data_IF_612077197246
#
_entry.id   IF_612077197246
#
_cell.length_a   1.000
_cell.length_b   1.000
_cell.length_c   1.000
_cell.angle_alpha   90.00
_cell.angle_beta   90.00
_cell.angle_gamma   90.00
#
_symmetry.space_group_name_H-M   'P 1'
#
loop_
_entity.id
_entity.type
_entity.pdbx_description
1 polymer ?
#
# COMPACT_ATOMS: atom_id res chain seq x y z
N UNK A 1 -10.71 35.25 1.23
CA UNK A 1 -11.44 34.08 1.76
C UNK A 1 -9.18 33.32 2.23
N UNK A 2 -9.02 33.25 3.37
CA UNK A 2 -7.97 32.99 3.30
C UNK A 2 -7.86 31.40 3.09
N UNK A 3 -6.96 31.00 2.07
CA UNK A 3 -6.70 29.52 1.78
C UNK A 3 -5.84 29.26 2.73
N UNK A 4 -6.26 28.74 4.28
CA UNK A 4 -5.58 28.33 4.73
C UNK A 4 -5.15 26.98 4.63
N UNK A 5 -3.99 26.74 3.91
CA UNK A 5 -3.33 25.49 2.94
C UNK A 5 -3.98 24.34 3.71
N UNK A 6 -4.81 23.56 3.19
CA UNK A 6 -5.55 22.28 3.75
C UNK A 6 -4.17 21.05 3.50
N UNK A 7 -3.47 20.87 4.85
CA UNK A 7 -2.88 19.47 5.16
C UNK A 7 -3.07 19.00 5.70
N UNK A 8 -2.68 17.48 4.62
CA UNK A 8 -3.20 15.79 5.38
C UNK A 8 -1.52 14.88 5.77
N UNK A 9 -1.73 14.14 6.31
CA UNK A 9 -0.98 12.97 6.08
C UNK A 9 -1.75 11.96 5.74
N UNK A 10 -1.27 11.10 4.42
CA UNK A 10 -1.92 9.91 3.76
C UNK A 10 -1.53 8.22 4.36
N UNK A 11 -1.87 7.83 5.11
CA UNK A 11 -1.61 6.22 5.54
C UNK A 11 -2.58 5.43 4.47
N UNK A 12 -1.04 4.66 3.55
CA UNK A 12 -1.59 4.20 2.46
C UNK A 12 -1.91 2.64 2.65
N UNK A 13 -2.76 2.05 2.41
CA UNK A 13 -3.45 0.53 2.85
C UNK A 13 -2.84 -0.82 2.03
N UNK A 14 -2.37 -1.90 2.78
CA UNK A 14 -1.91 -3.16 2.18
C UNK A 14 -3.32 -3.30 1.24
N UNK A 15 -2.75 -4.22 -0.16
CA UNK A 15 -4.04 -4.66 -0.92
C UNK A 15 -3.37 -5.38 -2.33
N UNK A 16 -2.43 -5.63 -2.28
CA UNK A 16 -1.66 -6.23 -3.26
C UNK A 16 -2.17 -5.23 -4.65
N UNK A 17 -2.76 -6.07 -5.62
CA UNK A 17 -3.49 -5.61 -7.15
C UNK A 17 -4.42 -3.91 -6.76
N UNK A 18 -4.64 -3.95 -5.36
CA UNK A 18 -6.19 -3.36 -5.02
C UNK A 18 -5.10 -1.82 -5.23
N UNK A 19 -3.80 -1.99 -5.09
CA UNK A 19 -2.90 -0.52 -5.11
C UNK A 19 -3.37 0.40 -5.92
N UNK A 20 -3.60 -0.25 -6.93
CA UNK A 20 -4.04 1.20 -8.38
C UNK A 20 -5.08 1.93 -7.98
N UNK A 21 -5.75 1.92 -7.04
CA UNK A 21 -7.50 2.41 -6.51
C UNK A 21 -6.56 3.87 -5.95
N UNK A 22 -5.06 3.49 -5.46
CA UNK A 22 -4.19 4.67 -4.67
C UNK A 22 -4.29 5.67 -5.68
N UNK A 23 -3.89 5.15 -6.89
CA UNK A 23 -3.19 6.23 -8.11
C UNK A 23 -4.07 7.68 -8.27
N UNK A 24 -5.65 7.58 -8.86
CA UNK A 24 -6.48 7.97 -8.84
C UNK A 24 -7.12 9.19 -7.45
N UNK A 25 -7.09 8.24 -6.24
CA UNK A 25 -7.16 9.19 -4.58
C UNK A 25 -6.33 10.28 -4.91
N UNK A 26 -5.21 9.74 -4.52
CA UNK A 26 -3.69 11.25 -4.68
C UNK A 26 -3.89 12.21 -6.15
N UNK A 27 -4.48 11.64 -6.45
CA UNK A 27 -4.66 12.50 -8.37
C UNK A 27 -5.71 13.48 -7.17
N UNK A 28 -6.71 12.74 -7.67
CA UNK A 28 -8.23 13.79 -6.88
C UNK A 28 -7.65 14.38 -5.83
N UNK A 29 -6.91 14.47 -4.79
CA UNK A 29 -6.29 15.31 -3.56
C UNK A 29 -5.73 16.56 -4.05
N UNK A 30 -4.56 15.49 -4.90
CA UNK A 30 -3.78 17.05 -5.29
C UNK A 30 -4.43 17.74 -5.93
N UNK A 31 -5.57 17.53 -7.30
CA UNK A 31 -6.30 18.29 -7.97
C UNK A 31 -6.90 19.18 -7.24
N UNK A 32 -7.87 18.86 -6.08
CA UNK A 32 -8.41 19.71 -5.11
C UNK A 32 -7.83 20.89 -3.94
N UNK A 33 -6.26 21.05 -4.42
CA UNK A 33 -5.74 21.64 -3.48
C UNK A 33 -5.21 21.39 -2.19
N UNK A 34 -5.38 20.21 -1.78
CA UNK A 34 -4.91 19.61 -0.58
C UNK A 34 -3.54 18.81 -0.50
N UNK A 35 -2.92 19.87 0.16
CA UNK A 35 -1.76 19.55 0.16
C UNK A 35 -1.53 17.82 1.11
N UNK A 36 0.17 17.11 0.61
CA UNK A 36 -0.15 16.00 1.65
C UNK A 36 1.28 16.32 2.03
N UNK A 37 1.37 16.26 3.53
CA UNK A 37 2.18 17.00 4.08
C UNK A 37 3.43 15.77 4.81
N UNK A 38 2.90 14.30 4.98
CA UNK A 38 3.74 13.14 5.14
C UNK A 38 2.90 12.26 4.82
N UNK A 39 3.58 10.73 4.13
CA UNK A 39 3.15 9.35 4.01
C UNK A 39 3.09 8.23 4.59
N UNK A 40 2.61 7.74 5.14
CA UNK A 40 3.02 6.16 5.61
C UNK A 40 2.19 5.28 4.65
N UNK A 41 3.08 4.10 4.46
CA UNK A 41 2.63 2.59 3.87
C UNK A 41 2.85 1.61 4.35
N UNK A 42 1.81 0.53 3.85
CA UNK A 42 2.24 -1.11 4.31
C UNK A 42 1.81 -1.83 3.42
N UNK A 43 2.86 -2.72 2.32
CA UNK A 43 2.96 -3.52 1.19
C UNK A 43 2.94 -2.74 -0.13
N UNK A 44 1.45 -2.44 -0.89
CA UNK A 44 1.35 -1.67 -2.00
C UNK A 44 1.12 -0.34 -1.33
N UNK A 45 0.83 -0.33 -0.41
CA UNK A 45 0.74 1.33 0.32
C UNK A 45 1.99 2.11 0.21
N UNK A 46 3.40 1.36 0.67
CA UNK A 46 4.30 1.07 1.16
C UNK A 46 4.95 1.70 -0.47
N UNK A 47 4.82 0.78 -1.57
CA UNK A 47 5.16 0.83 -2.91
C UNK A 47 4.88 2.65 -3.51
N UNK A 48 3.88 2.45 -3.25
CA UNK A 48 2.84 3.78 -3.86
C UNK A 48 3.73 4.95 -2.95
N UNK A 49 3.58 4.82 -1.89
CA UNK A 49 3.47 5.92 -0.69
C UNK A 49 5.48 6.21 -0.92
N UNK A 50 6.25 5.82 -1.11
CA UNK A 50 7.22 6.09 -1.00
C UNK A 50 8.09 6.37 -2.72
N UNK A 51 7.21 6.14 -3.40
CA UNK A 51 7.36 6.98 -5.06
C UNK A 51 6.92 8.06 -4.95
N UNK A 52 5.39 8.28 -4.32
CA UNK A 52 4.98 9.76 -4.01
C UNK A 52 5.89 10.90 -3.58
N UNK A 53 6.49 10.02 -1.99
CA UNK A 53 7.39 10.69 -1.35
C UNK A 53 8.38 11.65 -1.94
N UNK A 54 9.36 10.26 -2.77
CA UNK A 54 10.45 10.72 -3.52
C UNK A 54 10.45 11.68 -3.96
N UNK A 55 9.32 11.81 -5.40
CA UNK A 55 9.21 12.31 -6.61
C UNK A 55 7.98 13.44 -6.41
N UNK A 56 7.09 13.46 -5.40
CA UNK A 56 5.99 14.68 -5.58
C UNK A 56 4.78 14.32 -6.62
N UNK A 57 4.82 13.45 -7.08
CA UNK A 57 4.12 13.37 -8.06
C UNK A 57 3.81 11.26 -8.30
N UNK A 58 2.62 11.09 -9.08
CA UNK A 58 1.88 9.47 -9.27
C UNK A 58 1.84 9.49 -10.67
N UNK A 59 1.80 10.13 -11.54
CA UNK A 59 1.37 10.35 -12.51
C UNK A 59 2.94 9.09 -13.40
N UNK A 60 3.88 9.37 -13.18
CA UNK A 60 5.24 8.57 -14.11
C UNK A 60 4.99 7.47 -13.81
N UNK A 61 4.34 6.83 -12.20
CA UNK A 61 4.31 5.64 -11.69
C UNK A 61 2.99 4.84 -12.79
N UNK A 62 1.90 5.51 -12.93
CA UNK A 62 1.16 5.17 -13.31
C UNK A 62 1.32 4.92 -15.08
N UNK A 63 1.64 5.57 -15.60
CA UNK A 63 2.23 5.75 -17.20
C UNK A 63 3.09 4.58 -17.11
N UNK A 64 4.02 4.05 -16.03
CA UNK A 64 4.65 2.68 -16.34
C UNK A 64 3.85 1.44 -16.18
N UNK A 65 3.15 1.79 -14.85
CA UNK A 65 2.05 0.42 -14.65
C UNK A 65 1.33 0.13 -15.44
N UNK A 66 0.54 1.01 -16.06
CA UNK A 66 -0.42 0.62 -17.12
C UNK A 66 -0.08 -0.08 -18.32
N UNK A 67 1.45 0.23 -18.45
CA UNK A 67 2.22 -0.34 -19.87
C UNK A 67 2.24 -1.51 -19.67
N UNK A 68 2.56 -2.03 -18.38
CA UNK A 68 3.38 -3.61 -17.61
C UNK A 68 1.75 -4.37 -18.82
N UNK A 69 1.98 -5.92 -19.39
CA UNK A 69 1.17 -6.48 -19.76
C UNK A 69 1.81 -7.87 -19.10
N UNK A 70 1.22 -9.01 -18.85
CA UNK A 70 1.34 -10.14 -18.07
C UNK A 70 2.17 -10.83 -18.21
N UNK A 71 2.93 -10.33 -19.98
CA UNK A 71 4.32 -11.21 -20.15
C UNK A 71 5.76 -10.58 -19.46
N UNK A 72 5.24 -9.44 -18.83
CA UNK A 72 6.00 -8.40 -18.29
C UNK A 72 6.56 -8.94 -16.69
N UNK A 73 5.25 -8.76 -15.95
CA UNK A 73 5.24 -9.76 -14.77
C UNK A 73 5.63 -10.98 -14.49
N UNK A 74 5.35 -12.02 -15.65
CA UNK A 74 5.86 -12.91 -15.67
C UNK A 74 7.39 -13.37 -15.90
N UNK A 75 8.26 -12.39 -16.20
CA UNK A 75 9.13 -12.49 -16.13
C UNK A 75 10.53 -11.81 -15.05
N UNK A 76 9.56 -11.22 -14.30
CA UNK A 76 9.46 -10.75 -12.81
C UNK A 76 9.96 -11.82 -11.49
N UNK A 77 8.69 -12.93 -11.69
CA UNK A 77 8.64 -13.87 -11.18
C UNK A 77 10.10 -14.60 -11.42
N UNK A 78 10.59 -14.82 -10.05
CA UNK A 78 11.94 -15.76 -10.37
C UNK A 78 11.77 -16.99 -9.36
N UNK A 79 11.19 -18.35 -9.44
CA UNK A 79 10.65 -19.25 -8.67
C UNK A 79 11.61 -19.17 -7.39
N UNK A 80 10.96 -20.09 -6.61
CA UNK A 80 12.10 -20.54 -5.42
C UNK A 80 11.73 -21.79 -4.69
N UNK A 81 12.41 -21.90 -3.58
CA UNK A 81 12.36 -23.18 -3.60
C UNK A 81 11.29 -23.67 -2.91
N UNK A 82 9.75 -24.77 -2.95
CA UNK A 82 8.96 -24.43 -2.70
C UNK A 82 8.55 -24.50 -0.87
N UNK A 83 9.35 -25.44 0.20
CA UNK A 83 9.60 -25.08 1.40
C UNK A 83 10.01 -23.84 1.97
N UNK A 84 10.32 -23.10 1.14
CA UNK A 84 10.93 -21.40 0.93
C UNK A 84 9.50 -20.12 1.37
N UNK A 85 9.33 -20.54 0.09
CA UNK A 85 8.34 -19.34 -0.50
C UNK A 85 8.04 -19.72 -2.51
N UNK A 86 7.03 -18.89 -2.69
CA UNK A 86 6.54 -19.04 -4.51
C UNK A 86 7.94 -18.44 -4.89
N UNK A 87 8.24 -17.29 -4.85
CA UNK A 87 9.41 -16.48 -5.49
C UNK A 87 10.45 -16.14 -4.69
N UNK A 88 11.86 -15.56 -5.68
CA UNK A 88 12.43 -14.84 -4.31
C UNK A 88 12.50 -13.80 -4.23
N UNK A 89 12.11 -12.97 -5.13
CA UNK A 89 11.64 -11.73 -5.32
C UNK A 89 12.62 -10.22 -5.79
N UNK A 90 14.24 -10.98 -6.25
CA UNK A 90 15.23 -10.70 -6.82
C UNK A 90 15.08 -9.93 -7.95
N UNK A 91 14.54 -10.46 -8.63
CA UNK A 91 14.24 -9.37 -9.91
C UNK A 91 13.13 -8.59 -9.81
N UNK A 92 12.52 -8.72 -8.73
CA UNK A 92 11.11 -7.74 -8.64
C UNK A 92 11.99 -6.59 -7.51
N UNK A 93 13.18 -7.00 -6.69
CA UNK A 93 13.80 -5.51 -6.13
C UNK A 93 14.41 -4.86 -7.25
N UNK A 94 15.22 -5.63 -8.47
CA UNK A 94 15.87 -4.96 -9.79
C UNK A 94 15.17 -4.03 -10.03
N UNK A 95 14.12 -4.76 -10.50
CA UNK A 95 12.81 -3.90 -11.21
C UNK A 95 12.75 -2.44 -10.10
N UNK A 96 12.36 -2.48 -9.05
CA UNK A 96 12.09 -1.45 -8.90
C UNK A 96 13.14 -0.37 -8.15
N UNK A 97 14.44 -0.90 -7.91
CA UNK A 97 15.72 0.05 -8.06
C UNK A 97 15.45 -0.03 -9.75
N UNK A 98 15.71 0.08 -11.00
CA UNK A 98 16.08 0.37 -11.82
C UNK A 98 14.51 1.39 -12.39
N UNK A 99 13.33 1.82 -12.15
CA UNK A 99 12.30 2.11 -12.62
C UNK A 99 11.60 2.63 -11.63
N UNK A 100 12.07 3.08 -10.30
CA UNK A 100 11.76 3.98 -9.11
C UNK A 100 12.05 4.20 -8.71
N UNK A 101 13.06 3.98 -7.75
CA UNK A 101 13.52 4.14 -6.57
C UNK A 101 15.34 4.72 -6.72
N UNK A 102 15.86 4.04 -7.83
CA UNK A 102 17.37 3.63 -7.63
C UNK A 102 17.81 3.49 -6.14
N UNK A 103 18.85 4.33 -6.44
CA UNK A 103 19.43 4.07 -4.47
C UNK A 103 19.30 5.25 -3.67
N UNK A 104 18.27 4.99 -3.68
CA UNK A 104 17.65 6.82 -2.80
C UNK A 104 16.91 6.14 -1.21
N UNK A 105 17.49 6.95 0.13
CA UNK A 105 17.02 7.15 0.88
C UNK A 105 15.64 7.71 0.95
N UNK A 106 15.73 7.50 2.07
CA UNK A 106 14.61 8.26 3.00
C UNK A 106 15.07 9.81 3.40
N UNK A 107 16.36 10.26 3.34
CA UNK A 107 16.44 11.09 2.93
C UNK A 107 16.25 12.23 2.02
N UNK A 108 16.27 11.71 1.33
CA UNK A 108 16.07 12.06 -0.22
C UNK A 108 14.66 12.29 -0.58
N UNK A 109 13.75 12.05 0.44
CA UNK A 109 12.09 12.00 -0.17
C UNK A 109 11.47 13.47 0.54
N UNK A 110 10.67 14.38 -0.68
CA UNK A 110 10.24 15.35 -0.91
C UNK A 110 9.50 15.86 0.45
N UNK A 111 8.98 14.98 0.92
CA UNK A 111 7.97 14.53 2.39
C UNK A 111 8.12 13.76 3.52
N UNK A 112 7.93 13.81 4.55
CA UNK A 112 8.34 12.27 5.62
C UNK A 112 7.51 10.98 5.14
N UNK A 113 8.34 10.67 4.96
CA UNK A 113 7.81 9.09 4.72
C UNK A 113 8.06 8.25 5.71
N UNK A 114 7.34 7.25 5.89
CA UNK A 114 7.54 5.99 6.62
C UNK A 114 7.09 4.57 6.00
N UNK A 115 7.38 3.88 6.32
CA UNK A 115 7.12 2.47 5.71
C UNK A 115 7.25 1.25 6.79
N UNK A 116 5.69 0.60 6.82
CA UNK A 116 6.03 -0.55 7.71
C UNK A 116 6.06 -1.88 7.65
N UNK A 117 6.79 -2.85 7.94
CA UNK A 117 6.70 -3.67 7.77
C UNK A 117 6.17 -4.40 9.10
N UNK A 118 6.61 -6.03 9.37
CA UNK A 118 6.07 -6.54 10.51
C UNK A 118 7.50 -7.75 11.09
N UNK A 119 7.65 -7.34 12.07
CA UNK A 119 8.81 -8.18 13.13
C UNK A 119 7.77 -9.31 13.27
N UNK A 120 8.67 -10.84 12.77
CA UNK A 120 7.70 -11.93 12.98
C UNK A 120 8.19 -12.39 14.47
N UNK A 121 9.59 -11.96 14.88
CA UNK A 121 9.84 -12.93 15.91
C UNK A 121 9.39 -11.89 17.23
N UNK A 122 9.27 -10.52 17.27
CA UNK A 122 9.21 -9.68 17.98
C UNK A 122 7.44 -9.66 17.74
N UNK A 123 6.48 -10.44 16.73
CA UNK A 123 5.37 -9.87 16.56
C UNK A 123 5.06 -8.57 16.39
N UNK A 124 5.31 -7.61 16.28
CA UNK A 124 4.91 -6.43 16.39
C UNK A 124 5.01 -5.27 15.17
N UNK A 125 4.55 -4.38 14.45
CA UNK A 125 4.64 -3.89 13.69
C UNK A 125 6.36 -2.66 13.72
N UNK A 126 6.87 -2.61 12.39
CA UNK A 126 8.13 -1.96 12.72
C UNK A 126 7.91 -0.90 11.58
N UNK A 127 8.10 0.53 12.16
CA UNK A 127 7.80 1.49 11.25
C UNK A 127 9.12 2.24 11.04
N UNK A 128 9.68 2.01 9.70
CA UNK A 128 10.88 2.92 8.78
C UNK A 128 10.72 3.61 8.21
N UNK A 129 11.94 4.86 8.42
CA UNK A 129 11.83 5.92 8.46
C UNK A 129 13.36 6.90 7.82
N UNK A 130 14.42 5.44 7.65
CA UNK A 130 15.70 5.74 7.75
C UNK A 130 16.22 4.60 6.72
N UNK A 131 17.42 4.51 6.07
CA UNK A 131 17.98 3.98 5.33
C UNK A 131 17.77 4.32 3.54
N UNK A 132 18.29 2.69 3.19
CA UNK A 132 17.38 2.78 1.68
C UNK A 132 15.84 2.41 1.66
N UNK A 133 15.14 3.03 0.62
CA UNK A 133 13.67 3.16 0.57
C UNK A 133 13.69 1.83 0.06
N UNK A 134 14.32 1.50 -0.84
CA UNK A 134 14.09 -0.22 -1.55
C UNK A 134 13.96 -1.58 -0.41
N UNK A 135 15.15 -1.20 0.67
CA UNK A 135 14.91 -2.06 1.57
C UNK A 135 13.91 -1.81 2.47
N UNK A 136 13.30 -1.50 2.93
CA UNK A 136 12.10 -0.97 3.74
C UNK A 136 10.49 -1.26 2.61
N UNK A 137 10.61 -1.21 1.98
CA UNK A 137 9.61 -1.37 0.81
C UNK A 137 9.66 -2.91 0.38
N UNK A 138 10.70 -3.70 0.47
CA UNK A 138 11.20 -5.17 0.20
C UNK A 138 10.42 -5.74 0.96
N UNK A 139 10.72 -4.96 2.43
CA UNK A 139 10.77 -5.93 3.62
C UNK A 139 8.34 -5.75 3.77
N UNK A 140 8.14 -4.70 3.48
CA UNK A 140 7.00 -4.10 3.47
C UNK A 140 6.04 -5.02 2.72
N UNK A 141 6.74 -5.56 1.10
CA UNK A 141 6.09 -6.58 0.73
C UNK A 141 6.06 -7.83 0.63
N UNK A 142 6.85 -7.96 1.64
CA UNK A 142 7.29 -9.45 1.92
C UNK A 142 6.14 -10.63 2.46
N UNK A 143 4.80 -10.54 1.33
CA UNK A 143 4.10 -11.25 1.82
C UNK A 143 3.90 -12.82 2.02
N UNK A 144 3.85 -13.44 3.26
CA UNK A 144 3.92 -14.74 3.85
C UNK A 144 3.43 -16.04 2.92
N UNK A 145 4.56 -16.86 2.31
CA UNK A 145 4.34 -17.85 1.54
C UNK A 145 4.36 -17.42 -0.18
N UNK A 146 4.54 -16.11 -0.50
CA UNK A 146 4.78 -15.81 -1.92
C UNK A 146 6.04 -14.99 -2.04
N UNK A 147 6.57 -14.38 -0.94
CA UNK A 147 8.25 -14.14 -0.87
C UNK A 147 8.41 -14.80 0.46
N UNK A 148 9.77 -15.04 0.32
CA UNK A 148 11.08 -15.25 1.81
C UNK A 148 10.85 -13.97 2.42
N UNK A 149 11.15 -14.52 3.98
CA UNK A 149 10.72 -13.04 5.06
C UNK A 149 11.75 -12.35 4.28
N UNK A 150 11.56 -10.82 4.16
CA UNK A 150 13.28 -10.28 3.68
C UNK A 150 14.02 -9.76 5.18
N UNK A 151 15.33 -9.87 4.88
CA UNK A 151 16.49 -9.69 5.82
C UNK A 151 16.94 -8.38 5.44
N UNK A 152 16.95 -7.49 6.54
CA UNK A 152 17.49 -6.56 6.51
C UNK A 152 18.77 -6.39 8.06
N UNK A 153 20.26 -6.25 7.48
CA UNK A 153 21.32 -6.86 8.46
C UNK A 153 20.68 -8.29 9.09
N UNK A 154 20.85 -8.17 10.62
CA UNK A 154 20.55 -9.27 11.17
C UNK A 154 18.92 -9.72 11.55
N UNK A 155 18.22 -8.73 11.05
CA UNK A 155 16.64 -8.77 11.28
C UNK A 155 15.73 -9.10 10.08
N UNK A 156 14.84 -9.95 10.69
CA UNK A 156 13.79 -10.66 9.16
C UNK A 156 12.63 -10.23 9.54
N UNK A 157 12.13 -9.41 8.41
CA UNK A 157 10.71 -8.51 7.99
C UNK A 157 9.30 -9.41 7.17
N UNK A 158 8.48 -9.25 7.15
CA UNK A 158 7.30 -9.84 6.41
C UNK A 158 6.73 -8.68 6.76
N UNK A 159 5.20 -8.97 5.26
CA UNK A 159 4.77 -7.67 4.61
C UNK A 159 3.77 -7.15 5.88
N UNK A 160 3.67 -5.73 6.11
CA UNK A 160 3.33 -4.52 7.17
C UNK A 160 1.97 -4.87 7.49
N UNK A 161 1.02 -5.39 6.38
CA UNK A 161 0.02 -5.43 6.22
C UNK A 161 -0.80 -6.66 6.90
N UNK A 162 0.22 -7.48 8.26
CA UNK A 162 0.40 -8.60 8.66
C UNK A 162 -0.48 -8.10 9.98
N UNK A 163 0.33 -6.79 10.51
CA UNK A 163 -0.23 -6.42 11.79
C UNK A 163 -0.56 -5.22 12.06
N UNK A 164 -0.53 -4.35 10.53
CA UNK A 164 -0.97 -2.92 10.48
C UNK A 164 -0.59 -2.65 8.88
N UNK A 165 -2.36 -2.68 8.53
CA UNK A 165 -2.99 -2.80 7.42
C UNK A 165 -3.04 -1.33 6.86
N UNK A 166 -3.38 -0.17 7.34
CA UNK A 166 -3.64 1.09 7.26
C UNK A 166 -2.70 1.51 8.61
N UNK A 167 -1.22 2.19 8.04
CA UNK A 167 -0.25 2.34 9.11
C UNK A 167 -0.93 3.86 9.27
N UNK A 168 -1.72 4.28 10.46
CA UNK A 168 -2.07 5.27 10.67
C UNK A 168 -1.09 5.98 12.14
N UNK A 169 -0.56 5.15 13.17
CA UNK A 169 0.04 5.41 14.47
C UNK A 169 1.06 6.30 13.97
N UNK A 170 2.33 6.06 12.93
CA UNK A 170 2.92 6.97 12.60
C UNK A 170 2.87 8.77 12.49
N UNK A 171 1.85 8.78 11.62
CA UNK A 171 1.13 10.10 11.14
C UNK A 171 0.41 10.74 12.45
N UNK A 172 0.01 10.07 13.60
CA UNK A 172 -0.36 10.53 14.80
C UNK A 172 1.09 11.00 15.51
N UNK A 173 1.93 9.83 15.37
CA UNK A 173 2.98 10.08 16.42
C UNK A 173 4.16 11.58 15.93
N UNK A 174 4.00 11.41 14.37
CA UNK A 174 4.47 12.68 14.09
C UNK A 174 3.70 14.09 14.30
N UNK A 175 2.08 13.93 14.86
CA UNK A 175 1.88 15.04 15.61
C UNK A 175 0.40 15.82 14.18
N UNK A 176 0.60 14.83 12.83
CA UNK A 176 -0.50 15.15 11.62
C UNK A 176 -2.10 15.63 12.38
N UNK A 177 -2.39 16.69 12.19
CA UNK A 177 -3.94 16.54 12.71
C UNK A 177 -4.49 16.21 11.76
N UNK A 178 -4.71 15.91 10.65
CA UNK A 178 -5.58 15.58 9.73
C UNK A 178 -5.31 14.39 8.77
N UNK A 179 -5.44 13.39 9.24
CA UNK A 179 -5.07 12.02 8.27
C UNK A 179 -6.26 11.57 7.56
N UNK A 180 -5.80 11.25 6.08
CA UNK A 180 -6.37 9.97 5.25
C UNK A 180 -5.86 8.91 5.10
N UNK A 181 -6.87 7.96 5.89
CA UNK A 181 -6.55 6.32 5.84
C UNK A 181 -7.14 6.21 4.32
N UNK A 182 -6.31 5.19 3.52
CA UNK A 182 -6.86 4.42 2.56
C UNK A 182 -7.34 3.20 2.70
N UNK A 183 -8.38 2.20 3.16
CA UNK A 183 -8.32 1.01 3.88
C UNK A 183 -8.61 0.28 1.81
N UNK A 184 -8.00 -0.67 1.78
CA UNK A 184 -7.66 -1.61 0.28
C UNK A 184 -8.07 -3.16 0.64
N UNK A 185 -8.54 -3.16 1.85
CA UNK A 185 -9.40 -4.56 2.71
C UNK A 185 -10.20 -5.05 2.33
N UNK A 186 -11.42 -3.35 1.80
CA UNK A 186 -13.06 -3.82 2.05
C UNK A 186 -12.66 -4.76 0.99
N UNK A 187 -14.27 -5.36 0.93
CA UNK A 187 -14.48 -6.13 0.14
C UNK A 187 -16.06 -6.55 -0.40
N UNK A 188 -17.05 -6.93 -1.36
CA UNK A 188 -17.91 -6.64 -1.51
C UNK A 188 -18.16 -8.39 -1.41
N UNK A 189 -19.46 -8.59 -0.78
CA UNK A 189 -20.10 -10.09 0.00
C UNK A 189 -20.36 -11.28 -1.75
N UNK A 190 -20.07 -12.00 -1.46
CA UNK A 190 -20.11 -12.76 -3.15
C UNK A 190 -20.58 -14.10 -2.63
N UNK A 191 -21.17 -15.20 -3.15
CA UNK A 191 -21.75 -16.19 -3.53
C UNK A 191 -20.62 -17.33 -3.23
N UNK A 192 -20.73 -18.45 -2.36
CA UNK A 192 -19.89 -19.10 -2.02
C UNK A 192 -19.42 -20.81 -3.13
N UNK A 193 -20.10 -20.19 -4.32
CA UNK A 193 -20.07 -21.29 -5.33
C UNK A 193 -18.65 -21.94 -5.89
N UNK A 194 -17.05 -20.98 -5.14
CA UNK A 194 -16.23 -21.28 -5.80
C UNK A 194 -14.98 -22.13 -4.64
N UNK A 195 -15.13 -23.40 -5.45
CA UNK A 195 -13.97 -24.34 -4.32
C UNK A 195 -12.35 -23.37 -4.40
N UNK A 196 -12.03 -23.39 -2.82
CA UNK A 196 -10.88 -22.75 -2.43
C UNK A 196 -9.84 -24.09 -2.66
N UNK A 197 -8.84 -23.55 -3.31
CA UNK A 197 -7.30 -24.53 -2.80
C UNK A 197 -6.62 -24.14 -1.72
N UNK A 198 -5.51 -24.66 -1.79
CA UNK A 198 -4.87 -24.35 -0.13
C UNK A 198 -4.47 -22.93 -0.07
N UNK A 199 -3.66 -22.71 -1.39
CA UNK A 199 -3.69 -21.16 -1.24
C UNK A 199 -4.15 -20.08 -1.18
N UNK A 200 -5.28 -20.42 -1.69
CA UNK A 200 -6.19 -19.21 -2.41
C UNK A 200 -7.08 -19.64 -0.40
N UNK A 201 -7.34 -19.99 0.04
CA UNK A 201 -7.31 -20.15 1.05
C UNK A 201 -6.89 -19.69 2.58
N UNK A 202 -5.35 -19.91 2.57
CA UNK A 202 -4.22 -19.51 3.67
C UNK A 202 -4.58 -17.67 2.95
N UNK A 203 -4.68 -17.36 1.45
CA UNK A 203 -3.96 -15.96 1.58
C UNK A 203 -5.53 -15.32 1.90
N UNK A 204 -7.07 -16.20 1.51
CA UNK A 204 -8.33 -15.20 2.31
C UNK A 204 -8.15 -15.18 3.60
N UNK A 205 -8.08 -16.45 4.39
CA UNK A 205 -7.59 -16.10 5.54
C UNK A 205 -6.84 -14.74 6.09
N UNK A 206 -5.52 -14.87 5.56
CA UNK A 206 -5.02 -13.57 6.08
C UNK A 206 -5.60 -12.44 5.27
N UNK A 207 -6.28 -12.37 4.63
CA UNK A 207 -6.87 -11.05 4.45
C UNK A 207 -8.15 -10.59 5.24
N UNK A 208 -8.70 -11.90 5.57
CA UNK A 208 -10.11 -11.78 6.66
C UNK A 208 -9.31 -11.11 7.67
N UNK A 209 -8.20 -11.99 8.11
CA UNK A 209 -7.61 -11.02 9.39
C UNK A 209 -6.96 -9.83 9.39
N UNK A 210 -6.39 -9.12 8.16
CA UNK A 210 -6.14 -7.81 7.93
C UNK A 210 -7.24 -6.93 7.74
N UNK A 211 -8.57 -7.13 7.55
CA UNK A 211 -9.25 -6.76 7.41
C UNK A 211 -10.03 -6.06 8.67
N UNK A 212 -10.27 -7.65 9.82
CA UNK A 212 -10.76 -7.02 11.24
C UNK A 212 -9.66 -6.31 11.63
N UNK A 213 -8.29 -6.25 11.47
CA UNK A 213 -7.44 -5.09 12.04
C UNK A 213 -7.25 -3.89 11.67
N UNK A 214 -7.75 -3.91 10.40
CA UNK A 214 -7.87 -2.26 9.49
C UNK A 214 -9.24 -1.41 10.11
N UNK A 215 -9.96 -2.24 11.02
CA UNK A 215 -11.15 -1.44 11.17
C UNK A 215 -11.22 -0.72 12.52
N UNK A 216 -9.73 -1.10 13.22
CA UNK A 216 -9.62 -0.60 14.69
C UNK A 216 -9.68 0.74 14.96
N UNK A 217 -9.38 1.36 13.57
CA UNK A 217 -8.49 2.88 13.84
C UNK A 217 -10.04 3.91 13.82
N UNK A 218 -10.76 3.89 14.67
CA UNK A 218 -11.85 4.82 14.59
C UNK A 218 -11.49 5.91 15.70
N UNK A 219 -11.00 7.15 14.56
CA UNK A 219 -10.08 8.53 15.20
C UNK A 219 -10.63 9.74 14.55
N UNK A 220 -11.25 10.74 15.37
CA UNK A 220 -11.48 11.53 14.94
C UNK A 220 -11.04 12.89 13.74
N UNK A 221 -9.60 12.25 14.21
CA UNK A 221 -8.62 13.11 13.41
C UNK A 221 -7.90 12.08 11.91
N UNK A 222 -9.00 11.18 11.56
CA UNK A 222 -8.76 9.97 10.38
C UNK A 222 -10.21 10.20 9.72
N UNK A 223 -10.08 10.45 8.68
CA UNK A 223 -10.91 10.15 7.57
C UNK A 223 -10.22 9.06 6.49
N UNK A 224 -11.41 7.99 6.49
CA UNK A 224 -11.11 6.32 5.80
C UNK A 224 -11.73 6.43 4.65
N UNK A 225 -10.54 6.43 3.52
CA UNK A 225 -11.63 5.98 2.13
C UNK A 225 -11.44 4.56 2.00
N UNK A 226 -12.47 3.93 1.65
CA UNK A 226 -12.71 2.52 1.92
C UNK A 226 -13.69 2.03 0.76
N UNK A 227 -12.26 1.96 -0.23
CA UNK A 227 -12.98 1.37 -1.75
C UNK A 227 -13.57 -0.19 -1.63
N UNK A 228 -14.32 -0.74 -1.96
CA UNK A 228 -14.87 -2.16 -1.40
C UNK A 228 -14.66 -2.55 -3.51
N UNK A 229 -13.59 -3.99 -2.93
CA UNK A 229 -13.46 -4.66 -4.00
C UNK A 229 -13.94 -6.18 -4.26
N UNK A 230 -14.76 -6.80 -5.36
CA UNK A 230 -15.05 -8.08 -5.29
C UNK A 230 -14.13 -9.09 -4.40
N UNK A 231 -14.02 -10.34 -3.54
CA UNK A 231 -13.41 -11.21 -3.23
C UNK A 231 -12.30 -11.55 -4.62
N UNK A 232 -10.96 -11.61 -5.12
CA UNK A 232 -10.31 -11.87 -6.38
C UNK A 232 -9.15 -12.48 -5.45
N UNK A 233 -8.87 -13.57 -4.76
CA UNK A 233 -7.69 -14.52 -4.09
C UNK A 233 -6.87 -14.88 -4.93
N UNK A 234 -6.68 -15.48 -5.99
CA UNK A 234 -6.29 -16.27 -6.92
C UNK A 234 -5.34 -14.79 -7.80
N UNK A 235 -6.60 -13.69 -8.05
CA UNK A 235 -6.09 -12.95 -8.92
C UNK A 235 -5.32 -11.62 -8.07
N UNK A 236 -4.93 -11.60 -7.19
CA UNK A 236 -5.21 -10.34 -6.23
C UNK A 236 -3.19 -10.11 -6.58
N UNK A 237 -2.57 -11.33 -6.98
CA UNK A 237 -1.00 -11.36 -7.57
C UNK A 237 -1.25 -10.18 -9.01
N UNK A 238 -2.28 -10.13 -9.68
CA UNK A 238 -2.01 -10.20 -11.08
C UNK A 238 -2.53 -8.86 -11.88
N UNK A 239 -1.11 -8.03 -11.15
CA UNK A 239 -1.06 -6.73 -11.09
C UNK A 239 -1.37 -6.19 -12.79
N UNK A 240 -1.25 -7.13 -13.86
CA UNK A 240 -1.84 -6.91 -15.63
C UNK A 240 -2.97 -6.40 -15.38
N UNK A 241 -3.98 -6.94 -14.20
CA UNK A 241 -5.49 -6.58 -14.22
C UNK A 241 -5.91 -5.21 -13.61
N UNK A 242 -5.57 -4.62 -13.69
CA UNK A 242 -5.37 -2.75 -13.04
C UNK A 242 -6.71 -1.65 -13.06
N UNK A 243 -7.27 -2.56 -14.44
CA UNK A 243 -8.40 -1.44 -14.81
C UNK A 243 -9.75 -0.89 -14.07
N UNK A 244 -10.14 -2.04 -13.34
CA UNK A 244 -11.49 -2.21 -12.33
C UNK A 244 -10.95 -1.59 -10.72
N UNK A 245 -9.67 -1.49 -10.68
CA UNK A 245 -9.08 -1.38 -9.58
C UNK A 245 -8.75 0.53 -9.34
N UNK A 246 -8.09 0.44 -10.45
CA UNK A 246 -8.19 1.81 -10.93
C UNK A 246 -9.65 2.71 -10.83
N UNK A 247 -11.16 2.37 -11.42
CA UNK A 247 -12.09 2.73 -11.64
C UNK A 247 -12.92 3.15 -10.14
N UNK A 248 -12.61 1.83 -9.35
CA UNK A 248 -12.86 1.85 -7.74
C UNK A 248 -12.54 2.82 -7.28
N UNK A 249 -11.47 3.15 -7.24
CA UNK A 249 -10.55 4.59 -6.42
C UNK A 249 -11.14 5.41 -7.20
N UNK A 250 -11.35 5.74 -8.49
CA UNK A 250 -11.90 7.15 -8.83
C UNK A 250 -12.92 7.13 -8.43
N UNK A 251 -14.02 5.86 -8.44
CA UNK A 251 -15.37 6.44 -7.94
C UNK A 251 -15.50 6.84 -6.59
N UNK A 252 -14.74 5.83 -5.13
CA UNK A 252 -14.63 6.02 -4.23
C UNK A 252 -14.36 7.76 -3.69
N UNK A 253 -13.14 8.51 -4.30
CA UNK A 253 -12.79 9.44 -4.23
C UNK A 253 -13.41 10.91 -5.06
N UNK A 254 -14.67 10.19 -6.01
CA UNK A 254 -15.55 11.12 -6.48
C UNK A 254 -16.43 11.50 -5.31
N UNK A 255 -17.36 9.78 -4.90
CA UNK A 255 -18.17 10.11 -3.88
C UNK A 255 -17.88 10.67 -2.45
N UNK A 256 -16.26 10.64 -1.96
CA UNK A 256 -16.20 11.13 -0.60
C UNK A 256 -15.48 12.61 -0.54
N UNK A 257 -15.27 13.07 -2.02
CA UNK A 257 -14.45 14.49 -1.91
C UNK A 257 -15.01 15.67 -1.20
N UNK A 258 -16.00 15.67 -1.08
CA UNK A 258 -17.19 16.81 -1.12
C UNK A 258 -17.16 16.80 0.74
N UNK A 259 -17.39 15.23 1.37
CA UNK A 259 -17.56 14.91 2.72
C UNK A 259 -15.90 15.00 3.38
N UNK A 260 -14.57 14.82 2.28
CA UNK A 260 -13.60 14.85 3.07
C UNK A 260 -13.20 16.25 3.31
N UNK A 261 -13.72 17.53 2.34
CA UNK A 261 -13.29 19.18 2.07
C UNK A 261 -13.66 19.19 3.54
N UNK A 262 -15.59 19.25 3.67
CA UNK A 262 -16.37 19.58 4.88
C UNK A 262 -15.42 18.94 6.10
N UNK A 263 -14.88 17.73 6.29
CA UNK A 263 -14.00 17.23 7.13
C UNK A 263 -12.91 18.59 7.55
N UNK A 264 -12.41 18.63 6.45
CA UNK A 264 -10.84 19.33 6.51
C UNK A 264 -11.31 20.70 7.11
N UNK A 265 -12.75 20.98 6.99
CA UNK A 265 -12.95 22.47 7.89
C UNK A 265 -13.39 22.70 9.33
N UNK A 266 -13.53 21.22 9.66
CA UNK A 266 -13.85 20.97 11.36
C UNK A 266 -12.25 21.02 12.13
#
# INVERSE_FOLDING_TARGET
>A
MNQKNKKIGMALGSGAVRGYALIPIIKRIKKEGIEIEAVTGSSIGALVGAYYALHGEIDSLWEKAKKMKRKDWLKLADPNRPNLSLIKGEKIKKFFIDQYYGDSTFKDTQIPLVVCATDPLQRKPVYMDKGKIIEAVMASISIPGIFPPYKIKDQFYVDGGVLDPVPVKPLLDMKIKKIVGVNLMGYIEQNPDKEMDLISTLLNSSYMMMEQISHREENKQVFILDPKFKPDPPNMLNFYKWKDKYEIGEQVIQNKISQLKDWLKK
#
